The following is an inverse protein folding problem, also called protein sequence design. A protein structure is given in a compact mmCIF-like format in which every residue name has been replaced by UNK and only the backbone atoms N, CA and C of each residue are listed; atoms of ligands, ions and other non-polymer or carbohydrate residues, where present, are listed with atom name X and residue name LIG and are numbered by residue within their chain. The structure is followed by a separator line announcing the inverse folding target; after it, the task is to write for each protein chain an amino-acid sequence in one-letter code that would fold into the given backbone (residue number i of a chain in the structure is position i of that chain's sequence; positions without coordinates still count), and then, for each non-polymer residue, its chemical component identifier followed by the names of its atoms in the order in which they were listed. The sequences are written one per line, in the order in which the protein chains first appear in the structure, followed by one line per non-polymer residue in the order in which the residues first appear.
data_IF_512780519637
#
_entry.id   IF_512780519637
#
_cell.length_a   1.000
_cell.length_b   1.000
_cell.length_c   1.000
_cell.angle_alpha   90.00
_cell.angle_beta   90.00
_cell.angle_gamma   90.00
#
_symmetry.space_group_name_H-M   'P 1'
#
loop_
_entity.id
_entity.type
_entity.pdbx_description
1 polymer ?
#
# COMPACT_ATOMS: atom_id res chain seq x y z
N UNK A 1 12.29 19.08 3.39
CA UNK A 1 13.26 17.70 3.53
C UNK A 1 11.69 16.83 2.68
N UNK A 2 11.74 15.80 1.82
CA UNK A 2 10.52 15.13 1.60
C UNK A 2 11.61 13.74 2.45
N UNK A 3 10.03 12.99 3.15
CA UNK A 3 10.32 12.20 3.80
C UNK A 3 10.63 10.84 3.43
N UNK A 4 11.39 10.25 3.55
CA UNK A 4 11.98 8.70 3.26
C UNK A 4 11.98 7.57 3.85
N UNK A 5 11.49 6.48 3.52
CA UNK A 5 11.26 5.05 4.40
C UNK A 5 12.50 4.54 3.81
N UNK A 6 12.07 2.95 4.86
CA UNK A 6 13.06 2.07 4.99
C UNK A 6 13.31 0.95 3.85
N UNK A 7 14.16 1.02 3.01
CA UNK A 7 13.99 -0.14 1.84
C UNK A 7 14.32 -1.46 2.39
N UNK A 8 14.21 -2.46 1.54
CA UNK A 8 14.33 -3.68 1.82
C UNK A 8 15.54 -4.08 2.32
N UNK A 9 16.79 -3.34 1.83
CA UNK A 9 17.93 -3.36 1.92
C UNK A 9 18.63 -2.53 3.27
N UNK A 10 17.74 -2.13 4.40
CA UNK A 10 18.16 -0.93 5.34
C UNK A 10 18.43 0.27 5.06
N UNK A 11 18.80 0.52 3.98
CA UNK A 11 18.58 1.98 3.58
C UNK A 11 17.37 2.93 3.70
N UNK A 12 17.78 4.21 3.79
CA UNK A 12 16.50 5.29 3.69
C UNK A 12 16.61 5.76 1.78
N UNK A 13 14.92 5.51 1.75
CA UNK A 13 15.17 5.79 -0.19
C UNK A 13 13.27 6.22 -0.29
N UNK A 14 13.57 6.60 -1.08
CA UNK A 14 11.91 7.13 -1.31
C UNK A 14 10.84 6.79 -1.20
N UNK A 15 9.68 7.00 -1.58
CA UNK A 15 8.54 6.44 -1.45
C UNK A 15 7.63 5.88 -2.90
N UNK A 16 7.13 4.69 -2.90
CA UNK A 16 6.41 4.44 -4.13
C UNK A 16 4.41 4.81 -4.06
N UNK A 17 3.97 4.81 -4.65
CA UNK A 17 2.19 4.81 -4.58
C UNK A 17 1.92 3.38 -5.20
N UNK A 18 0.75 3.25 -4.85
CA UNK A 18 0.00 2.66 -5.76
C UNK A 18 -1.83 2.48 -5.14
N UNK A 19 -2.56 2.00 -5.38
CA UNK A 19 -4.11 2.52 -5.73
C UNK A 19 -4.78 1.41 -6.12
N UNK A 20 -6.26 1.28 -5.70
CA UNK A 20 -7.36 0.29 -6.18
C UNK A 20 -8.31 1.25 -6.26
N UNK A 21 -9.25 1.34 -7.37
CA UNK A 21 -10.44 1.68 -7.65
C UNK A 21 -11.37 0.50 -7.84
N UNK A 22 -12.56 0.75 -7.01
CA UNK A 22 -13.46 -0.56 -7.11
C UNK A 22 -14.89 0.43 -7.71
N UNK A 23 -15.27 0.23 -8.92
CA UNK A 23 -16.44 0.64 -9.76
C UNK A 23 -17.60 0.42 -9.89
N UNK A 24 -18.35 0.62 -9.79
CA UNK A 24 -19.87 -0.52 -10.11
C UNK A 24 -19.61 -1.07 -11.91
N UNK A 25 -20.52 -2.32 -11.28
CA UNK A 25 -20.37 -3.49 -12.62
C UNK A 25 -21.02 -2.58 -13.78
N UNK A 26 -19.95 -2.97 -14.92
CA UNK A 26 -20.37 -2.45 -16.14
C UNK A 26 -19.61 -1.41 -16.59
N UNK A 27 -19.10 -0.39 -15.44
CA UNK A 27 -17.52 0.16 -15.45
C UNK A 27 -16.54 -0.34 -15.75
N UNK A 28 -15.87 0.37 -16.90
CA UNK A 28 -14.25 -0.57 -17.04
C UNK A 28 -12.84 0.64 -17.44
N UNK A 29 -11.96 -0.01 -17.67
CA UNK A 29 -11.31 1.41 -18.35
C UNK A 29 -11.46 1.55 -20.00
N UNK A 30 -11.08 2.92 -19.89
CA UNK A 30 -11.56 3.26 -21.27
C UNK A 30 -10.28 2.32 -21.81
N UNK A 31 -10.86 2.14 -23.66
CA UNK A 31 -10.09 1.40 -24.38
C UNK A 31 -9.24 2.66 -24.95
N UNK A 32 -7.81 2.35 -25.29
CA UNK A 32 -7.08 3.57 -26.04
C UNK A 32 -7.45 4.42 -27.14
N UNK A 33 -8.03 4.30 -27.80
CA UNK A 33 -9.02 5.26 -28.96
C UNK A 33 -9.84 5.89 -28.13
N UNK A 34 -10.81 5.44 -26.99
CA UNK A 34 -11.63 6.15 -27.02
C UNK A 34 -10.90 7.36 -25.89
N UNK A 35 -9.66 7.45 -25.38
CA UNK A 35 -9.22 8.32 -24.73
C UNK A 35 -8.54 9.66 -25.51
N UNK A 36 -8.94 11.02 -24.77
CA UNK A 36 -8.29 12.21 -25.73
C UNK A 36 -7.20 12.03 -25.65
N UNK A 37 -6.08 13.11 -26.70
CA UNK A 37 -4.92 13.28 -26.39
C UNK A 37 -4.52 13.90 -24.82
N UNK A 38 -5.31 15.08 -24.50
CA UNK A 38 -5.43 15.95 -23.01
C UNK A 38 -5.08 15.18 -22.06
N UNK A 39 -6.08 13.40 -22.30
CA UNK A 39 -5.98 12.69 -20.94
C UNK A 39 -4.58 11.64 -21.16
N UNK A 40 -4.74 11.54 -22.13
CA UNK A 40 -3.35 10.56 -22.75
C UNK A 40 -2.18 11.35 -21.93
N UNK A 41 -1.65 12.82 -21.91
CA UNK A 41 -0.67 13.50 -21.49
C UNK A 41 -1.05 13.02 -20.09
N UNK A 42 -1.83 13.37 -19.55
CA UNK A 42 -2.29 13.64 -17.90
C UNK A 42 -2.01 12.44 -17.24
N UNK A 43 -2.58 11.32 -18.06
CA UNK A 43 -1.90 9.88 -17.52
C UNK A 43 -0.84 9.60 -17.43
N UNK A 44 -0.16 10.33 -18.45
CA UNK A 44 1.56 9.73 -18.92
C UNK A 44 1.60 8.03 -18.95
N UNK A 45 2.87 8.07 -18.23
CA UNK A 45 3.19 6.27 -18.64
C UNK A 45 2.29 5.64 -17.95
N UNK A 46 1.35 5.75 -16.87
CA UNK A 46 0.67 4.78 -16.24
C UNK A 46 -0.04 3.45 -16.81
N UNK A 47 0.19 2.67 -16.34
CA UNK A 47 -0.26 1.28 -16.16
C UNK A 47 -1.41 0.72 -15.81
N UNK A 48 -2.44 0.82 -16.44
CA UNK A 48 -3.45 0.15 -15.24
C UNK A 48 -3.77 -0.98 -15.38
N UNK A 49 -4.13 -1.99 -14.70
CA UNK A 49 -4.49 -3.20 -14.16
C UNK A 49 -6.09 -3.85 -14.01
N UNK A 50 -6.85 -4.68 -14.61
CA UNK A 50 -8.14 -5.13 -14.12
C UNK A 50 -7.56 -5.63 -12.76
N UNK A 51 -8.03 -6.11 -11.49
CA UNK A 51 -7.88 -6.98 -10.67
C UNK A 51 -7.71 -8.10 -11.14
N UNK A 52 -8.91 -8.80 -11.77
CA UNK A 52 -9.10 -9.84 -12.50
C UNK A 52 -9.19 -10.22 -13.53
N UNK A 53 -9.39 -11.21 -14.63
CA UNK A 53 -9.86 -11.53 -15.86
C UNK A 53 -11.29 -10.87 -15.95
N UNK A 54 -11.86 -11.70 -15.03
CA UNK A 54 -13.47 -11.47 -14.77
C UNK A 54 -14.01 -9.96 -14.28
N UNK A 55 -12.88 -9.64 -13.20
CA UNK A 55 -13.61 -8.31 -12.55
C UNK A 55 -12.99 -7.55 -13.07
N UNK A 56 -13.12 -6.56 -14.74
CA UNK A 56 -12.79 -5.44 -14.84
C UNK A 56 -13.30 -3.68 -14.52
N UNK A 57 -14.34 -3.90 -13.73
CA UNK A 57 -14.26 -2.47 -12.66
C UNK A 57 -14.08 -2.80 -11.53
N UNK A 58 -12.98 -3.39 -10.93
CA UNK A 58 -11.97 -2.91 -9.98
C UNK A 58 -10.72 -3.08 -11.20
N UNK A 59 -9.47 -2.05 -10.85
CA UNK A 59 -8.57 -1.45 -11.56
C UNK A 59 -7.53 -1.26 -10.09
N UNK A 60 -7.05 -1.84 -10.54
CA UNK A 60 -5.00 -1.57 -9.96
C UNK A 60 -4.09 -0.98 -10.37
N UNK A 61 -3.21 -0.20 -9.80
CA UNK A 61 -2.23 0.62 -10.21
C UNK A 61 -1.57 0.24 -9.67
N UNK A 62 0.34 0.80 -9.87
CA UNK A 62 0.93 0.92 -9.20
C UNK A 62 1.88 -0.83 -8.88
N UNK A 63 3.38 -0.62 -7.96
CA UNK A 63 3.73 0.20 -7.12
C UNK A 63 4.50 1.25 -8.31
N UNK A 64 4.16 2.99 -8.37
CA UNK A 64 4.94 4.08 -8.93
C UNK A 64 5.97 5.00 -8.41
N UNK A 65 6.18 5.65 -8.77
CA UNK A 65 7.88 6.79 -8.19
C UNK A 65 6.17 7.52 -7.43
N UNK A 66 6.16 7.71 -6.34
CA UNK A 66 5.44 8.84 -5.65
C UNK A 66 5.33 10.54 -5.61
N UNK A 67 6.48 10.40 -5.63
CA UNK A 67 7.69 12.08 -6.16
C UNK A 67 6.97 12.37 -7.50
N UNK A 68 6.82 11.47 -8.76
CA UNK A 68 6.42 11.67 -9.93
C UNK A 68 5.01 12.00 -9.91
N UNK A 69 4.45 10.61 -9.73
CA UNK A 69 2.97 10.77 -9.28
C UNK A 69 1.80 11.22 -8.22
N UNK A 70 2.19 12.32 -7.97
CA UNK A 70 1.23 12.93 -6.98
C UNK A 70 -0.29 12.69 -7.15
N UNK A 71 -1.04 12.62 -8.61
CA UNK A 71 -2.33 12.96 -8.77
C UNK A 71 -2.18 11.71 -10.04
N UNK A 72 -3.35 10.33 -9.61
CA UNK A 72 -3.24 9.53 -10.78
C UNK A 72 -4.39 9.77 -11.22
N UNK A 73 -5.00 9.48 -12.20
CA UNK A 73 -6.31 10.05 -13.25
C UNK A 73 -6.52 8.68 -14.05
N UNK A 74 -7.51 8.40 -13.54
CA UNK A 74 -8.82 7.05 -14.57
C UNK A 74 -8.79 7.15 -15.34
N UNK A 75 -8.91 6.48 -16.74
CA UNK A 75 -9.55 7.24 -17.98
C UNK A 75 -10.74 5.47 -17.65
N UNK A 76 -12.18 6.22 -17.22
CA UNK A 76 -13.01 5.22 -16.72
C UNK A 76 -14.21 5.45 -18.11
N UNK A 77 -14.66 4.52 -18.90
CA UNK A 77 -15.70 4.20 -19.35
C UNK A 77 -16.70 3.89 -18.88
N UNK A 78 -18.39 4.53 -18.75
CA UNK A 78 -19.34 4.15 -18.32
C UNK A 78 -20.46 3.20 -19.17
N UNK A 79 -21.39 2.56 -18.35
CA UNK A 79 -21.32 1.20 -19.12
C UNK A 79 -22.65 2.16 -19.96
N UNK A 80 -23.65 1.91 -20.72
CA UNK A 80 -25.12 2.42 -21.65
C UNK A 80 -25.92 1.48 -21.51
N UNK A 81 -26.75 1.94 -19.91
CA UNK A 81 -28.34 0.92 -19.81
C UNK A 81 -28.77 0.67 -21.32
N UNK A 82 -28.71 1.49 -22.15
CA UNK A 82 -29.75 0.98 -23.19
C UNK A 82 -29.38 -0.55 -23.95
N UNK A 83 -28.12 -0.44 -23.65
CA UNK A 83 -27.62 -1.94 -24.17
C UNK A 83 -27.15 -2.96 -23.50
N UNK A 84 -27.49 -2.52 -21.78
CA UNK A 84 -27.16 -3.63 -20.85
C UNK A 84 -28.11 -3.12 -19.89
N UNK A 85 -29.11 -4.30 -19.97
CA UNK A 85 -30.54 -4.35 -19.21
C UNK A 85 -30.24 -4.26 -17.84
N UNK A 86 -28.94 -5.00 -17.44
CA UNK A 86 -28.88 -4.76 -15.86
C UNK A 86 -28.10 -3.56 -15.18
N UNK A 87 -28.06 -2.66 -15.95
CA UNK A 87 -27.73 -1.47 -15.51
C UNK A 87 -28.50 -0.35 -15.49
N UNK A 88 -28.79 0.20 -14.47
CA UNK A 88 -29.59 1.49 -14.97
C UNK A 88 -28.90 2.71 -14.57
N UNK A 89 -29.57 4.09 -14.56
CA UNK A 89 -29.94 5.02 -14.51
C UNK A 89 -29.74 5.56 -12.78
N UNK A 90 -28.68 5.29 -12.18
CA UNK A 90 -28.60 5.56 -10.86
C UNK A 90 -27.45 6.38 -9.90
N UNK A 91 -27.36 7.14 -9.12
CA UNK A 91 -26.15 7.30 -8.16
C UNK A 91 -25.73 6.26 -7.43
N UNK A 92 -24.29 5.63 -8.19
CA UNK A 92 -23.53 5.06 -7.52
C UNK A 92 -22.38 5.34 -6.78
N UNK A 93 -21.98 4.57 -5.88
CA UNK A 93 -20.99 4.52 -4.92
C UNK A 93 -19.72 4.26 -5.91
N UNK A 94 -18.11 4.93 -5.98
CA UNK A 94 -17.37 4.32 -6.27
C UNK A 94 -16.18 4.39 -4.40
N UNK A 95 -15.52 3.30 -4.91
CA UNK A 95 -14.60 3.03 -3.44
C UNK A 95 -13.07 3.13 -3.73
N UNK A 96 -11.93 4.15 -3.30
CA UNK A 96 -10.91 4.35 -3.60
C UNK A 96 -10.04 3.65 -2.31
N UNK A 97 -9.01 3.26 -2.68
CA UNK A 97 -8.13 2.57 -1.55
C UNK A 97 -6.61 2.65 -2.22
N UNK A 98 -5.81 3.86 -1.37
CA UNK A 98 -4.97 4.20 -1.60
C UNK A 98 -3.32 4.24 -0.60
N UNK A 99 -2.17 3.38 -1.22
CA UNK A 99 -1.01 2.73 -0.15
C UNK A 99 0.20 3.95 -0.71
N UNK A 100 0.84 4.52 0.36
CA UNK A 100 2.44 4.96 -0.24
C UNK A 100 2.82 4.01 0.53
N UNK A 101 4.45 3.70 0.62
CA UNK A 101 5.36 3.22 1.38
C UNK A 101 5.25 1.43 1.03
N UNK A 102 6.26 0.99 1.82
CA UNK A 102 6.21 -0.30 1.99
C UNK A 102 5.28 -0.86 3.51
N UNK A 103 4.75 -2.19 3.05
CA UNK A 103 3.84 -2.89 3.86
C UNK A 103 4.69 -3.44 5.11
N UNK A 104 4.08 -3.39 6.28
CA UNK A 104 4.38 -3.96 7.57
C UNK A 104 4.63 -5.63 7.90
N UNK A 105 3.95 -6.83 6.49
CA UNK A 105 3.27 -8.02 6.69
C UNK A 105 3.62 -8.46 5.17
N UNK A 106 4.64 -9.65 4.72
CA UNK A 106 4.65 -10.03 4.03
C UNK A 106 3.37 -11.76 3.65
N UNK A 107 2.87 -11.85 2.46
CA UNK A 107 2.10 -12.58 2.00
C UNK A 107 2.28 -13.88 2.92
N UNK A 108 2.99 -14.09 3.41
CA UNK A 108 3.62 -15.62 4.22
C UNK A 108 3.88 -15.45 5.62
N UNK A 109 3.04 -14.18 6.71
CA UNK A 109 2.64 -13.56 7.28
C UNK A 109 3.86 -13.30 8.06
N UNK A 110 4.86 -13.54 7.84
CA UNK A 110 6.48 -12.84 7.99
C UNK A 110 6.75 -11.39 7.87
N UNK A 111 7.19 -10.88 9.10
CA UNK A 111 7.29 -9.16 9.39
C UNK A 111 8.17 -8.81 8.62
N UNK A 112 8.04 -7.85 8.14
CA UNK A 112 9.27 -6.70 6.90
C UNK A 112 10.16 -6.07 8.33
N UNK A 113 11.24 -5.48 7.63
CA UNK A 113 12.15 -4.61 8.17
C UNK A 113 11.65 -2.92 8.18
N UNK A 114 10.35 -2.37 7.94
CA UNK A 114 9.27 -1.63 7.84
C UNK A 114 8.07 -1.87 8.73
N UNK A 115 8.57 -2.53 10.30
CA UNK A 115 7.57 -2.71 11.44
C UNK A 115 8.54 -2.52 12.89
N UNK A 116 8.06 -2.90 14.02
CA UNK A 116 8.41 -3.01 15.10
C UNK A 116 8.74 -4.55 15.55
N UNK A 117 9.90 -4.03 15.86
CA UNK A 117 10.44 -5.84 16.65
C UNK A 117 10.14 -5.50 18.01
N UNK A 118 9.45 -6.55 18.38
CA UNK A 118 8.98 -6.88 20.44
C UNK A 118 9.86 -7.68 20.82
N UNK A 119 10.08 -7.68 21.87
CA UNK A 119 10.41 -8.91 22.82
C UNK A 119 9.92 -10.05 22.80
N UNK A 120 10.21 -11.45 22.87
CA UNK A 120 9.80 -12.30 22.75
C UNK A 120 9.60 -13.13 23.88
N UNK A 121 10.62 -12.71 25.08
CA UNK A 121 10.37 -13.11 26.14
C UNK A 121 10.49 -12.10 27.35
N UNK A 122 10.04 -12.03 28.42
CA UNK A 122 10.94 -11.44 28.98
C UNK A 122 12.18 -11.83 29.80
N UNK A 123 13.01 -10.73 29.83
CA UNK A 123 14.15 -10.95 30.09
C UNK A 123 14.43 -10.73 31.76
N UNK A 124 14.45 -11.42 32.37
CA UNK A 124 14.93 -11.39 33.96
C UNK A 124 15.80 -11.92 33.93
N UNK A 125 17.24 -11.51 34.10
CA UNK A 125 18.80 -11.63 33.97
C UNK A 125 18.84 -12.48 35.33
N UNK A 126 17.86 -13.26 35.62
CA UNK A 126 18.02 -14.12 36.85
C UNK A 126 17.94 -15.70 36.51
N UNK A 127 16.91 -16.41 35.20
CA UNK A 127 16.83 -17.26 35.24
C UNK A 127 17.70 -18.14 34.21
N UNK A 128 18.73 -17.65 33.59
CA UNK A 128 19.65 -18.96 32.83
C UNK A 128 19.06 -19.48 31.59
N UNK A 129 17.85 -18.96 31.08
CA UNK A 129 17.39 -19.14 30.05
C UNK A 129 17.79 -17.61 28.65
N UNK A 130 18.39 -18.16 27.63
CA UNK A 130 18.81 -17.27 26.71
C UNK A 130 17.83 -17.60 25.61
N UNK A 131 16.86 -16.04 24.98
CA UNK A 131 16.49 -16.10 23.63
C UNK A 131 17.25 -15.24 23.49
N UNK A 132 17.11 -15.53 21.70
CA UNK A 132 17.70 -14.64 20.46
C UNK A 132 16.42 -13.58 19.72
N UNK A 133 16.38 -12.14 19.97
CA UNK A 133 15.40 -11.71 19.15
C UNK A 133 16.05 -11.50 17.45
N UNK A 134 15.76 -11.55 16.94
CA UNK A 134 16.66 -11.22 15.52
C UNK A 134 16.29 -9.86 14.69
N UNK A 135 16.48 -9.14 14.42
CA UNK A 135 16.03 -7.48 14.00
C UNK A 135 16.81 -7.42 12.74
N UNK A 136 16.21 -7.08 11.56
CA UNK A 136 16.56 -6.61 10.61
C UNK A 136 17.41 -5.34 10.31
N UNK A 137 18.27 -4.81 9.29
CA UNK A 137 18.81 -4.01 9.26
C UNK A 137 17.13 -2.79 8.97
N UNK A 138 16.96 -1.94 9.76
CA UNK A 138 16.25 -0.22 9.30
C UNK A 138 15.47 -0.22 10.31
N UNK A 139 14.96 -0.49 11.17
CA UNK A 139 14.56 -0.14 12.50
C UNK A 139 15.28 0.21 13.72
N UNK A 140 15.28 1.18 14.20
CA UNK A 140 16.32 1.68 15.26
C UNK A 140 15.97 1.34 16.47
N UNK A 141 16.96 0.59 17.16
CA UNK A 141 16.93 0.05 18.61
C UNK A 141 17.05 1.16 19.93
N UNK A 142 15.70 0.76 20.29
CA UNK A 142 15.46 1.45 21.45
C UNK A 142 15.98 0.98 23.41
N UNK A 143 16.58 -0.10 22.96
CA UNK A 143 16.66 -1.09 24.49
C UNK A 143 18.54 -0.85 24.41
N UNK A 144 19.23 -0.87 25.40
CA UNK A 144 20.24 -1.24 25.84
C UNK A 144 21.13 -2.11 26.50
N UNK A 145 22.19 -2.05 26.33
CA UNK A 145 22.71 -3.64 27.17
C UNK A 145 22.55 -3.49 28.86
N UNK A 146 22.12 -4.78 29.45
CA UNK A 146 21.95 -4.97 30.86
C UNK A 146 20.38 -4.27 30.99
N UNK A 147 19.64 -3.94 30.14
CA UNK A 147 18.00 -3.19 30.46
C UNK A 147 17.30 -4.29 31.01
N UNK A 148 16.55 -4.64 31.94
CA UNK A 148 15.06 -5.48 31.63
C UNK A 148 14.78 -5.24 31.03
N UNK A 149 13.91 -6.43 30.19
CA UNK A 149 12.87 -5.94 28.89
C UNK A 149 11.45 -7.15 29.32
N UNK A 150 10.63 -6.53 28.92
CA UNK A 150 9.25 -7.20 29.91
C UNK A 150 8.99 -7.78 28.34
N UNK A 151 7.64 -9.40 28.15
CA UNK A 151 7.63 -9.58 27.22
C UNK A 151 6.50 -8.56 26.06
N UNK A 152 6.67 -8.71 25.09
CA UNK A 152 6.30 -8.11 23.83
C UNK A 152 6.40 -6.01 24.14
N UNK A 153 7.85 -5.92 25.50
CA UNK A 153 8.10 -4.57 24.67
C UNK A 153 8.57 -4.30 23.60
N UNK A 154 8.57 -3.45 22.75
CA UNK A 154 8.84 -2.91 21.69
C UNK A 154 10.78 -2.79 21.97
N UNK A 155 11.33 -3.33 20.90
CA UNK A 155 13.03 -3.69 20.84
C UNK A 155 13.05 -2.22 20.19
N UNK A 156 12.50 -1.89 19.08
CA UNK A 156 13.07 -0.68 17.99
C UNK A 156 11.89 0.41 17.78
N UNK A 157 11.97 1.15 17.03
CA UNK A 157 11.34 2.47 16.82
C UNK A 157 10.50 1.62 15.70
N UNK A 158 9.29 2.38 15.36
CA UNK A 158 8.38 2.08 14.37
C UNK A 158 8.88 2.98 12.92
N UNK A 159 9.95 2.05 12.21
CA UNK A 159 10.52 3.22 10.71
C UNK A 159 9.45 3.35 9.88
N UNK A 160 7.85 3.00 10.34
CA UNK A 160 7.21 3.14 9.45
C UNK A 160 6.42 4.78 8.95
N UNK A 161 6.84 4.66 8.09
CA UNK A 161 6.69 6.35 7.31
C UNK A 161 5.45 6.35 6.21
N UNK A 162 4.85 5.02 5.83
CA UNK A 162 3.58 4.84 4.91
C UNK A 162 2.35 5.18 5.42
N UNK A 163 1.33 4.72 5.00
CA UNK A 163 0.30 4.38 4.96
C UNK A 163 -1.04 3.76 3.98
N UNK A 164 -1.82 3.17 3.94
CA UNK A 164 -3.02 2.98 3.70
C UNK A 164 -4.37 3.79 3.95
N UNK A 165 -5.08 4.40 3.14
CA UNK A 165 -5.89 5.11 3.48
C UNK A 165 -7.73 4.65 2.15
N UNK A 166 -8.24 4.53 2.39
CA UNK A 166 -9.87 4.18 1.97
C UNK A 166 -10.76 5.71 2.07
N UNK A 167 -11.39 5.76 0.63
CA UNK A 167 -12.34 7.18 0.61
C UNK A 167 -13.45 6.45 -0.34
N UNK A 168 -14.99 6.61 0.07
CA UNK A 168 -15.72 6.49 -0.71
C UNK A 168 -16.50 7.83 -1.37
N UNK A 169 -17.05 7.94 -2.75
CA UNK A 169 -17.58 9.14 -3.46
C UNK A 169 -19.00 8.47 -3.70
N UNK A 170 -20.34 8.97 -3.38
CA UNK A 170 -20.92 8.85 -3.84
C UNK A 170 -21.59 9.99 -4.43
#
# INVERSE_FOLDING_TARGET
MQLKQVLSNGKKGGLNVGAVLILPEGFELAPTDRISPELKEKIGNLSFQSYHPNKKNIIVIGPVPGQKYREIVFPILSPDPSTKKDIHFLKYPIYVGGNRGRGQIYPDGSKSNNTVYNATSAVDASEGRQSVDIIPPGPELLVSEGESIKLDQPLTSNPNVGGFGQEMRK
#
